data_IF_507802411564
#
_entry.id   IF_507802411564
#
_cell.length_a   1.000
_cell.length_b   1.000
_cell.length_c   1.000
_cell.angle_alpha   90.00
_cell.angle_beta   90.00
_cell.angle_gamma   90.00
#
_symmetry.space_group_name_H-M   'P 1'
#
loop_
_entity.id
_entity.type
_entity.pdbx_description
1 polymer ?
#
# COMPACT_ATOMS: atom_id res chain seq x y z
N UNK A 1 46.82 -41.68 13.52
CA UNK A 1 46.91 -40.64 11.90
C UNK A 1 45.79 -40.65 11.25
N UNK A 2 45.50 -39.41 12.31
CA UNK A 2 44.45 -38.55 11.00
C UNK A 2 44.74 -38.10 9.59
N UNK A 3 44.37 -37.69 8.59
CA UNK A 3 42.91 -37.16 8.60
C UNK A 3 42.41 -37.98 7.11
N UNK A 4 41.24 -38.24 6.86
CA UNK A 4 40.42 -37.56 5.53
C UNK A 4 39.03 -37.11 6.19
N UNK A 5 38.97 -36.15 6.06
CA UNK A 5 37.91 -35.42 5.95
C UNK A 5 37.39 -34.86 4.73
N UNK A 6 35.75 -35.48 3.86
CA UNK A 6 35.29 -35.82 2.95
C UNK A 6 34.81 -34.67 2.69
N UNK A 7 35.47 -34.09 2.19
CA UNK A 7 35.39 -32.70 1.12
C UNK A 7 34.73 -32.99 -0.01
N UNK A 8 33.48 -32.21 -0.26
CA UNK A 8 32.54 -32.42 -1.03
C UNK A 8 30.96 -32.96 -0.88
N UNK A 9 30.12 -32.50 -0.27
CA UNK A 9 28.43 -32.46 -0.79
C UNK A 9 28.18 -31.08 -0.50
N UNK A 10 28.81 -29.79 -1.22
CA UNK A 10 27.88 -28.97 -2.05
C UNK A 10 27.09 -28.17 -1.48
N UNK A 11 28.14 -27.49 -1.05
CA UNK A 11 27.58 -25.66 -1.51
C UNK A 11 25.62 -24.99 -1.16
N UNK A 12 25.94 -23.93 -0.65
CA UNK A 12 25.48 -22.79 -0.61
C UNK A 12 23.96 -23.05 -1.29
N UNK A 13 23.30 -23.42 -0.22
CA UNK A 13 21.70 -22.92 0.34
C UNK A 13 22.07 -22.49 1.83
N UNK A 14 22.60 -22.02 1.70
CA UNK A 14 21.96 -20.81 2.75
C UNK A 14 21.63 -19.71 1.66
N UNK A 15 20.00 -19.24 1.00
CA UNK A 15 19.82 -18.39 0.62
C UNK A 15 19.65 -17.78 1.24
N UNK A 16 20.93 -16.89 1.25
CA UNK A 16 20.02 -15.84 1.96
C UNK A 16 19.64 -15.10 1.09
N UNK A 17 18.79 -15.10 1.22
CA UNK A 17 17.43 -14.46 1.05
C UNK A 17 17.87 -12.57 1.07
N UNK A 18 18.50 -12.02 0.34
CA UNK A 18 18.88 -10.74 0.39
C UNK A 18 17.44 -10.34 0.25
N UNK A 19 17.08 -10.26 1.10
CA UNK A 19 15.77 -9.31 1.07
C UNK A 19 16.78 -7.60 0.50
N UNK A 20 16.56 -7.43 -0.74
CA UNK A 20 17.10 -5.86 -0.49
C UNK A 20 15.94 -5.32 -0.56
N UNK A 21 15.86 -4.52 0.83
CA UNK A 21 14.82 -4.02 0.99
C UNK A 21 15.29 -2.68 0.08
N UNK A 22 14.74 -1.96 -0.87
CA UNK A 22 14.67 -0.85 -1.66
C UNK A 22 13.60 -0.15 -1.16
N UNK A 23 13.56 0.21 0.13
CA UNK A 23 13.10 1.15 0.43
C UNK A 23 12.86 2.88 -0.26
N UNK A 24 11.64 2.31 -0.91
CA UNK A 24 11.23 3.52 -2.16
C UNK A 24 11.04 4.76 -1.26
N UNK A 25 9.61 4.71 -1.00
CA UNK A 25 9.07 5.72 -0.05
C UNK A 25 8.54 5.64 0.64
N UNK A 26 8.23 6.42 1.80
CA UNK A 26 7.06 5.98 3.10
C UNK A 26 5.97 6.96 3.13
N UNK A 27 4.36 6.64 2.44
CA UNK A 27 3.38 6.95 2.42
C UNK A 27 2.62 7.35 3.16
N UNK A 28 2.24 8.28 4.26
CA UNK A 28 1.84 8.92 5.38
C UNK A 28 0.40 9.46 5.19
N UNK A 29 -0.40 8.68 5.50
CA UNK A 29 -2.07 8.86 5.57
C UNK A 29 -2.34 9.65 6.75
N UNK A 30 -2.88 10.72 6.64
CA UNK A 30 -3.61 11.36 7.71
C UNK A 30 -4.82 12.26 7.60
N UNK A 31 -6.05 11.41 8.36
CA UNK A 31 -7.61 11.74 8.00
C UNK A 31 -7.28 13.01 9.20
N UNK A 32 -7.94 14.13 8.13
CA UNK A 32 -8.06 15.28 8.58
C UNK A 32 -9.70 15.06 8.33
N UNK A 33 -10.15 14.75 8.22
CA UNK A 33 -12.14 14.51 7.83
C UNK A 33 -12.41 14.50 9.28
N UNK A 34 -13.71 15.08 9.68
CA UNK A 34 -14.14 14.74 11.34
C UNK A 34 -14.74 13.39 11.15
N UNK A 35 -14.69 12.53 10.41
CA UNK A 35 -15.07 11.28 10.49
C UNK A 35 -14.15 10.21 10.25
N UNK A 36 -14.28 8.96 10.43
CA UNK A 36 -13.49 7.76 10.68
C UNK A 36 -13.38 7.67 8.38
N UNK A 37 -12.23 7.51 8.24
CA UNK A 37 -12.03 6.73 6.79
C UNK A 37 -11.28 4.91 6.90
N UNK A 38 -11.34 4.78 5.70
CA UNK A 38 -10.81 3.27 5.86
C UNK A 38 -9.68 3.08 4.41
N UNK A 39 -8.89 3.91 4.59
CA UNK A 39 -7.89 3.64 3.13
C UNK A 39 -7.69 2.30 2.85
N UNK A 40 -8.22 2.25 1.38
CA UNK A 40 -7.41 0.99 0.78
C UNK A 40 -6.11 1.69 -0.49
N UNK A 41 -5.12 0.34 -0.54
CA UNK A 41 -4.17 0.55 -1.50
C UNK A 41 -4.12 -0.73 -2.63
N UNK A 42 -3.58 -0.04 -3.74
CA UNK A 42 -3.61 -1.42 -4.56
C UNK A 42 -1.96 -1.16 -5.42
N UNK A 43 -1.41 -2.26 -5.41
CA UNK A 43 -0.21 -2.01 -6.65
C UNK A 43 -0.86 -2.29 -8.03
N UNK A 44 -0.79 -1.38 -8.65
CA UNK A 44 -1.16 -1.73 -10.60
C UNK A 44 -0.44 -3.10 -10.83
N UNK A 45 -0.80 -3.50 -12.00
CA UNK A 45 -0.54 -5.10 -12.74
C UNK A 45 -0.29 -6.75 -12.08
N UNK A 46 -1.14 -6.46 -11.42
CA UNK A 46 -0.99 -7.61 -10.21
C UNK A 46 0.26 -7.94 -9.66
N UNK A 47 0.84 -6.92 -9.42
CA UNK A 47 2.49 -7.05 -8.74
C UNK A 47 2.63 -7.24 -7.18
N UNK A 48 3.18 -7.52 -6.70
CA UNK A 48 2.71 -8.29 -5.32
C UNK A 48 1.78 -6.52 -4.16
N UNK A 49 0.92 -6.75 -3.43
CA UNK A 49 0.54 -5.75 -2.69
C UNK A 49 1.28 -5.12 -1.58
N UNK A 50 1.23 -3.79 -0.94
CA UNK A 50 1.76 -3.22 -0.04
C UNK A 50 1.19 -4.32 1.42
N UNK A 51 2.32 -3.91 2.28
CA UNK A 51 1.30 -4.75 3.17
C UNK A 51 0.42 -4.53 4.22
N UNK A 52 0.09 -3.53 3.46
CA UNK A 52 -1.57 -3.07 4.23
C UNK A 52 -2.40 -2.91 2.95
N UNK A 53 -3.11 -3.52 2.72
CA UNK A 53 -3.71 -2.96 1.60
C UNK A 53 -5.36 -2.63 1.82
N UNK A 54 -5.41 -2.55 3.48
CA UNK A 54 -6.33 -1.65 3.48
C UNK A 54 -6.36 -1.63 5.26
N UNK A 55 -7.03 -0.52 5.94
CA UNK A 55 -6.63 -0.27 7.29
C UNK A 55 -8.08 1.18 7.80
N UNK A 56 -8.22 0.88 9.40
CA UNK A 56 -9.07 2.28 9.61
C UNK A 56 -8.00 3.19 10.26
N UNK A 57 -8.48 4.50 9.79
CA UNK A 57 -8.51 5.56 10.13
C UNK A 57 -8.63 6.65 10.63
N UNK A 58 -8.79 6.78 11.80
CA UNK A 58 -10.05 7.14 12.90
C UNK A 58 -9.60 8.92 12.78
N UNK A 59 -10.56 9.89 12.61
CA UNK A 59 -10.45 11.14 12.64
C UNK A 59 -9.34 11.73 13.53
N UNK A 60 -8.33 12.44 13.13
CA UNK A 60 -7.17 13.40 13.44
C UNK A 60 -6.51 12.58 13.89
N UNK A 61 -6.18 10.78 13.17
CA UNK A 61 -5.26 9.84 13.08
C UNK A 61 -4.41 9.93 11.83
N UNK A 62 -3.06 9.80 11.79
CA UNK A 62 -2.13 9.17 10.61
C UNK A 62 -1.42 7.86 11.38
N UNK A 63 -1.38 7.14 9.85
CA UNK A 63 -0.59 5.60 9.95
C UNK A 63 0.38 5.77 8.31
N UNK A 64 0.94 5.04 8.44
CA UNK A 64 2.09 4.79 7.15
C UNK A 64 1.97 3.91 6.41
N UNK A 65 2.63 3.57 5.26
CA UNK A 65 2.62 2.30 4.16
C UNK A 65 4.15 2.62 3.46
N UNK A 66 4.90 1.59 3.98
CA UNK A 66 6.55 1.43 2.73
C UNK A 66 5.80 0.90 1.92
N UNK A 67 6.27 1.84 0.55
CA UNK A 67 6.01 1.60 -0.63
C UNK A 67 7.86 1.31 -1.83
N UNK A 68 7.82 -0.16 -2.28
CA UNK A 68 8.99 0.02 -3.36
C UNK A 68 9.41 0.86 -3.79
N UNK A 69 10.60 0.60 -4.28
CA UNK A 69 11.35 1.42 -5.68
C UNK A 69 11.60 0.12 -6.66
N UNK A 70 11.27 0.19 -8.20
CA UNK A 70 9.55 1.00 -8.70
C UNK A 70 8.68 0.66 -7.97
N UNK A 71 7.63 1.23 -7.91
CA UNK A 71 6.42 1.26 -7.76
C UNK A 71 5.18 1.91 -8.29
N UNK A 72 4.38 1.10 -8.86
CA UNK A 72 2.99 1.78 -9.59
C UNK A 72 1.81 1.45 -8.79
N UNK A 73 0.75 2.44 -8.23
CA UNK A 73 -0.11 2.15 -7.69
C UNK A 73 -1.23 3.32 -7.14
N UNK A 74 -2.11 2.85 -6.41
CA UNK A 74 -3.04 3.64 -5.82
C UNK A 74 -3.67 3.52 -4.68
N UNK A 75 -4.35 5.13 -4.21
CA UNK A 75 -4.93 4.79 -3.08
C UNK A 75 -6.05 5.38 -2.91
N UNK A 76 -7.05 5.28 -1.95
CA UNK A 76 -8.28 5.70 -2.06
C UNK A 76 -8.83 5.68 -0.41
N UNK A 77 -10.08 6.46 0.37
CA UNK A 77 -10.52 6.63 1.24
C UNK A 77 -11.71 6.37 1.33
N UNK A 78 -12.01 5.11 1.88
CA UNK A 78 -13.80 4.56 2.34
C UNK A 78 -14.51 5.02 3.20
N UNK A 79 -15.72 5.29 3.19
CA UNK A 79 -16.51 5.94 4.47
C UNK A 79 -17.75 4.95 4.76
N UNK A 80 -18.37 5.47 5.19
CA UNK A 80 -19.76 4.85 6.50
C UNK A 80 -19.30 3.61 6.44
N UNK A 81 -18.53 2.76 6.87
CA UNK A 81 -18.29 1.29 6.47
C UNK A 81 -18.78 0.72 8.01
N UNK A 82 -19.45 -0.37 8.09
CA UNK A 82 -19.38 -1.45 9.25
C UNK A 82 -19.23 -3.05 9.11
N UNK A 83 -19.31 -3.25 10.08
CA UNK A 83 -19.07 -4.91 9.52
C UNK A 83 -20.40 -5.96 10.25
N UNK A 84 -20.72 -6.23 9.23
CA UNK A 84 -22.90 -6.86 9.34
C UNK A 84 -22.47 -8.41 9.29
N UNK A 85 -22.76 -9.07 10.39
CA UNK A 85 -22.53 -10.66 10.66
C UNK A 85 -21.47 -11.23 9.69
N UNK A 86 -20.31 -10.50 10.27
CA UNK A 86 -18.97 -10.90 9.85
C UNK A 86 -18.06 -10.28 8.51
N UNK A 87 -19.28 -9.22 7.41
CA UNK A 87 -18.65 -9.00 6.64
C UNK A 87 -18.48 -7.33 6.56
N UNK A 88 -17.67 -7.15 6.22
CA UNK A 88 -16.86 -5.58 5.96
C UNK A 88 -17.31 -5.00 4.58
N UNK A 89 -18.03 -3.95 4.97
CA UNK A 89 -18.28 -2.96 3.46
C UNK A 89 -18.84 -1.77 3.64
N UNK A 90 -18.39 -0.76 2.88
CA UNK A 90 -18.52 0.77 3.17
C UNK A 90 -19.34 1.38 2.04
N UNK A 91 -20.16 2.52 2.16
CA UNK A 91 -20.83 3.23 1.36
C UNK A 91 -20.42 3.68 0.42
N UNK A 92 -19.09 3.97 0.70
CA UNK A 92 -18.89 4.77 -1.08
C UNK A 92 -17.03 3.89 -1.17
N UNK A 93 -16.45 3.97 -2.29
CA UNK A 93 -15.32 3.52 -2.90
C UNK A 93 -14.95 1.88 -1.99
N UNK A 94 -16.14 1.04 -1.83
CA UNK A 94 -15.76 -0.55 -1.28
C UNK A 94 -15.32 -1.29 -2.25
N UNK A 95 -14.06 -2.21 -1.58
CA UNK A 95 -13.35 -2.93 -2.64
C UNK A 95 -14.28 -4.11 -2.95
N UNK A 96 -15.13 -4.80 -2.29
CA UNK A 96 -15.75 -5.98 -2.54
C UNK A 96 -14.72 -7.50 -1.53
N UNK A 97 -13.97 -6.91 -0.67
CA UNK A 97 -13.35 -8.19 -0.13
C UNK A 97 -13.98 -8.81 0.86
N UNK A 98 -14.97 -8.37 1.49
CA UNK A 98 -15.72 -8.39 2.50
C UNK A 98 -14.80 -8.39 4.00
N UNK A 99 -13.54 -7.79 3.83
CA UNK A 99 -12.72 -7.43 5.15
C UNK A 99 -11.94 -6.36 4.89
N UNK A 100 -11.76 -5.19 6.63
CA UNK A 100 -10.75 -4.64 6.69
C UNK A 100 -9.66 -4.18 4.83
N UNK A 101 -9.32 -5.22 5.10
CA UNK A 101 -8.20 -5.41 4.03
C UNK A 101 -9.11 -5.22 2.59
N UNK A 102 -8.28 -4.57 2.21
CA UNK A 102 -8.69 -5.05 0.14
C UNK A 102 -8.23 -6.25 -0.94
N UNK A 103 -6.72 -6.88 -0.02
CA UNK A 103 -6.52 -7.89 -1.00
C UNK A 103 -6.29 -7.96 -2.37
N UNK A 104 -5.96 -6.97 -2.81
CA UNK A 104 -5.95 -6.54 -4.02
C UNK A 104 -6.58 -6.09 -4.85
N UNK A 105 -7.96 -6.21 -4.65
CA UNK A 105 -9.26 -5.63 -4.98
C UNK A 105 -9.31 -4.00 -5.05
N UNK A 106 -9.48 -3.46 -6.25
CA UNK A 106 -9.95 -1.81 -6.18
C UNK A 106 -11.29 -1.38 -5.27
N UNK A 107 -11.28 -0.29 -5.36
CA UNK A 107 -12.23 0.51 -5.28
C UNK A 107 -13.11 0.29 -6.18
N UNK A 108 -14.59 0.52 -6.02
CA UNK A 108 -15.76 0.39 -6.61
C UNK A 108 -16.37 2.18 -6.81
N UNK A 109 -16.39 2.33 -7.75
CA UNK A 109 -16.83 3.95 -7.81
C UNK A 109 -18.17 4.47 -7.46
N UNK A 110 -18.03 5.74 -7.03
CA UNK A 110 -17.25 6.77 -7.30
C UNK A 110 -15.98 6.80 -6.01
N UNK A 111 -14.83 7.23 -6.56
CA UNK A 111 -14.11 6.97 -5.68
C UNK A 111 -12.51 8.52 -6.19
N UNK A 112 -12.67 9.24 -5.18
CA UNK A 112 -11.62 9.93 -5.40
C UNK A 112 -10.09 9.19 -5.07
N UNK A 113 -9.17 9.15 -6.22
CA UNK A 113 -7.99 8.18 -6.14
C UNK A 113 -6.42 9.29 -5.84
N UNK A 114 -5.37 8.90 -5.19
CA UNK A 114 -4.65 9.36 -5.30
C UNK A 114 -3.15 8.37 -6.12
N UNK A 115 -2.84 8.55 -7.29
CA UNK A 115 -2.59 8.14 -7.89
C UNK A 115 -1.00 7.91 -7.82
N UNK A 116 0.50 7.40 -8.01
CA UNK A 116 1.55 7.31 -8.15
C UNK A 116 2.13 6.64 -8.47
N UNK A 117 3.47 7.14 -9.34
CA UNK A 117 4.57 6.51 -9.83
C UNK A 117 5.89 6.51 -9.53
N UNK A 118 6.54 5.52 -8.56
CA UNK A 118 7.66 5.47 -7.68
C UNK A 118 8.90 5.34 -8.57
N UNK A 119 9.66 5.96 -9.12
CA UNK A 119 10.71 5.57 -10.19
C UNK A 119 11.72 4.35 -9.31
N UNK A 120 12.59 4.07 -10.45
CA UNK A 120 13.85 3.08 -9.57
C UNK A 120 14.81 4.25 -9.63
N UNK A 121 15.82 3.26 -8.77
CA UNK A 121 17.29 4.40 -8.13
C UNK A 121 17.10 5.89 -8.09
N UNK A 122 15.72 6.53 -7.33
CA UNK A 122 16.16 7.45 -6.93
C UNK A 122 15.39 8.61 -8.45
N UNK A 123 14.96 7.81 -9.65
CA UNK A 123 14.43 8.88 -10.79
C UNK A 123 13.07 9.88 -10.29
N UNK A 124 12.47 10.04 -10.90
CA UNK A 124 12.13 11.61 -10.59
C UNK A 124 9.90 10.90 -10.75
N UNK A 125 9.78 10.73 -9.34
CA UNK A 125 8.57 10.51 -9.11
C UNK A 125 7.24 11.24 -9.73
N UNK A 126 6.54 10.67 -10.21
CA UNK A 126 5.33 11.15 -11.18
C UNK A 126 3.71 10.90 -9.43
N UNK A 127 2.67 11.56 -9.46
CA UNK A 127 1.90 11.68 -8.49
C UNK A 127 0.89 12.36 -9.23
N UNK A 128 -0.71 12.09 -9.18
CA UNK A 128 -1.48 13.07 -9.06
C UNK A 128 -2.85 12.72 -8.32
N UNK A 129 -4.35 13.40 -7.97
CA UNK A 129 -5.14 12.99 -7.20
C UNK A 129 -6.09 12.99 -8.80
N UNK A 130 -6.80 12.01 -8.64
CA UNK A 130 -7.69 11.48 -10.15
C UNK A 130 -9.18 11.30 -9.35
N UNK A 131 -9.71 12.28 -10.39
CA UNK A 131 -11.41 11.99 -10.13
C UNK A 131 -12.11 11.18 -11.14
N UNK A 132 -11.22 10.25 -12.27
CA UNK A 132 -11.61 9.84 -13.48
C UNK A 132 -12.90 8.73 -12.78
N UNK A 133 -12.31 7.99 -11.97
CA UNK A 133 -13.48 7.24 -11.30
C UNK A 133 -14.22 8.18 -9.98
N UNK A 134 -14.42 9.10 -10.55
CA UNK A 134 -15.65 10.25 -9.76
C UNK A 134 -14.93 10.62 -8.28
N UNK A 135 -16.12 11.08 -7.41
CA UNK A 135 -15.68 11.81 -5.70
C UNK A 135 -16.07 10.93 -4.75
N UNK A 136 -15.72 10.84 -3.91
CA UNK A 136 -16.07 10.63 -2.85
C UNK A 136 -15.57 11.75 -1.58
N UNK A 137 -14.15 11.37 -1.39
CA UNK A 137 -13.70 11.94 -0.33
C UNK A 137 -12.37 13.14 -0.58
N UNK A 138 -12.54 14.58 -0.03
CA UNK A 138 -11.51 15.27 -0.56
C UNK A 138 -10.09 14.67 0.30
N UNK A 139 -9.01 14.61 -0.99
CA UNK A 139 -7.49 14.02 -1.03
C UNK A 139 -6.79 15.36 -1.25
N UNK A 140 -5.60 15.36 -0.70
CA UNK A 140 -4.01 16.10 -1.30
C UNK A 140 -2.90 15.31 -1.01
N UNK A 141 -1.80 15.07 -1.77
CA UNK A 141 -1.08 15.12 -1.93
C UNK A 141 0.16 15.75 -1.65
N UNK A 142 1.13 15.59 -0.65
CA UNK A 142 2.23 16.27 -0.15
C UNK A 142 3.44 16.03 -0.12
N UNK A 143 4.17 16.65 -1.00
CA UNK A 143 5.95 15.37 -0.61
C UNK A 143 6.38 16.11 0.79
N UNK A 144 6.82 15.46 1.68
CA UNK A 144 7.90 16.09 2.39
C UNK A 144 8.96 15.68 2.22
N UNK A 145 10.10 16.39 1.91
CA UNK A 145 11.28 16.08 1.96
C UNK A 145 12.05 15.66 3.17
N UNK A 146 11.80 14.43 3.60
CA UNK A 146 12.60 14.10 4.71
C UNK A 146 14.57 14.24 4.22
N UNK A 147 15.13 15.43 5.22
CA UNK A 147 16.70 15.47 4.69
C UNK A 147 17.50 14.52 4.79
N UNK A 148 17.72 14.05 3.71
CA UNK A 148 19.08 13.49 2.91
C UNK A 148 19.87 13.78 4.17
#
# INVERSE_FOLDING_TARGET
MNPIMNTQFALCIILAFSFCGAYGAKITFMNKCPYTVWPGTLTSAQKPQLSKTGFELASGKSDSVDVPSPWEGRFWGRTGCSSNAGKFSCATADCGSGQVACNGAGAVPPATLAELHVEANGGQDYYDISNVDGFNVPMSICSTRWNR
#
